data_IF_245630257049
#
_entry.id   IF_245630257049
#
_cell.length_a   1.000
_cell.length_b   1.000
_cell.length_c   1.000
_cell.angle_alpha   90.00
_cell.angle_beta   90.00
_cell.angle_gamma   90.00
#
_symmetry.space_group_name_H-M   'P 1'
#
loop_
_entity.id
_entity.type
_entity.pdbx_description
1 polymer ?
#
# COMPACT_ATOMS: atom_id res chain seq x y z
N UNK A 1 -20.97 3.44 27.23
CA UNK A 1 -20.83 3.36 25.54
C UNK A 1 -19.61 3.77 24.56
N UNK A 2 -18.49 2.68 24.87
CA UNK A 2 -17.13 2.30 24.37
C UNK A 2 -17.68 1.81 22.63
N UNK A 3 -17.74 2.69 21.69
CA UNK A 3 -17.74 1.52 20.56
C UNK A 3 -16.37 1.25 20.54
N UNK A 4 -16.58 -0.21 20.31
CA UNK A 4 -14.90 -0.99 20.47
C UNK A 4 -14.41 -0.94 18.64
N UNK A 5 -14.21 0.04 18.46
CA UNK A 5 -13.53 0.02 16.67
C UNK A 5 -12.61 -1.61 16.44
N UNK A 6 -13.09 -3.00 16.80
CA UNK A 6 -12.34 -3.41 16.33
C UNK A 6 -11.81 -3.30 14.99
N UNK A 7 -10.65 -2.65 14.52
CA UNK A 7 -9.34 -2.49 13.24
C UNK A 7 -9.88 -4.69 12.47
N UNK A 8 -10.87 -5.06 11.93
CA UNK A 8 -10.60 -6.13 11.24
C UNK A 8 -9.38 -6.05 10.29
N UNK A 9 -8.17 -6.34 11.18
CA UNK A 9 -6.88 -6.77 10.61
C UNK A 9 -6.58 -7.10 9.62
N UNK A 10 -6.81 -6.71 8.37
CA UNK A 10 -6.80 -7.98 7.00
C UNK A 10 -5.41 -8.17 7.12
N UNK A 11 -5.33 -9.57 7.58
CA UNK A 11 -4.06 -10.11 7.65
C UNK A 11 -3.29 -10.58 6.13
N UNK A 12 -3.79 -9.93 5.18
CA UNK A 12 -2.87 -9.96 3.70
C UNK A 12 -1.91 -8.62 3.83
N UNK A 13 -1.20 -8.25 4.97
CA UNK A 13 -0.03 -7.52 4.95
C UNK A 13 0.75 -8.23 6.30
N UNK A 14 1.15 -9.21 6.33
CA UNK A 14 2.00 -10.17 7.07
C UNK A 14 3.63 -9.28 7.41
N UNK A 15 3.82 -9.31 6.12
CA UNK A 15 4.87 -8.87 5.75
C UNK A 15 5.40 -8.09 4.50
N UNK A 16 5.74 -6.62 4.56
CA UNK A 16 5.99 -5.56 3.45
C UNK A 16 7.13 -4.90 3.52
N UNK A 17 7.68 -4.11 2.61
CA UNK A 17 8.71 -3.57 2.95
C UNK A 17 8.36 -2.05 1.92
N UNK A 18 8.57 -0.82 3.01
CA UNK A 18 8.26 0.37 2.72
C UNK A 18 9.02 0.68 1.18
N UNK A 19 8.14 0.79 0.03
CA UNK A 19 8.90 1.44 -1.69
C UNK A 19 9.44 2.55 -1.07
N UNK A 20 8.36 3.49 -0.97
CA UNK A 20 8.34 4.51 -0.97
C UNK A 20 7.00 5.31 0.10
N UNK A 21 7.64 6.47 0.20
CA UNK A 21 6.80 7.84 1.26
C UNK A 21 6.52 8.98 0.77
N UNK A 22 4.94 9.31 0.77
CA UNK A 22 6.04 10.65 0.42
C UNK A 22 4.61 11.77 0.94
N UNK A 23 4.58 13.13 1.60
CA UNK A 23 3.23 13.68 1.64
C UNK A 23 2.83 14.44 0.73
N UNK A 24 1.95 14.90 0.68
CA UNK A 24 0.77 15.60 -0.66
C UNK A 24 -0.32 16.57 0.17
N UNK A 25 0.47 17.70 0.01
CA UNK A 25 -0.69 18.74 0.55
C UNK A 25 -1.13 19.63 -0.95
N UNK A 26 -1.59 19.14 -1.59
CA UNK A 26 -2.34 19.79 -2.45
C UNK A 26 -3.39 21.57 -1.94
N UNK A 27 -2.87 22.69 -2.95
CA UNK A 27 -3.04 23.81 -2.71
C UNK A 27 -4.61 23.92 -1.53
N UNK A 28 -4.26 24.76 -0.27
CA UNK A 28 -5.25 24.62 0.69
C UNK A 28 -6.52 23.45 0.80
N UNK A 29 -5.85 22.54 1.05
CA UNK A 29 -6.39 21.12 1.04
C UNK A 29 -5.64 20.81 2.25
N UNK A 30 -6.11 19.61 2.98
CA UNK A 30 -5.45 19.10 4.29
C UNK A 30 -4.30 17.67 3.39
N UNK A 31 -3.75 17.30 4.40
CA UNK A 31 -1.96 16.46 4.15
C UNK A 31 -2.99 15.17 3.56
N UNK A 32 -2.46 14.75 3.12
CA UNK A 32 -2.20 13.19 2.35
C UNK A 32 -1.00 13.01 2.56
N UNK A 33 -0.64 11.28 3.06
CA UNK A 33 0.25 10.86 3.11
C UNK A 33 0.39 9.49 2.05
N UNK A 34 1.23 9.03 1.48
CA UNK A 34 0.96 8.01 0.62
C UNK A 34 1.81 7.22 0.65
N UNK A 35 1.97 5.80 0.94
CA UNK A 35 2.75 5.20 0.92
C UNK A 35 2.63 3.71 -0.11
N UNK A 36 3.91 3.47 -0.87
CA UNK A 36 3.78 2.43 -1.55
C UNK A 36 4.62 0.59 -0.95
N UNK A 37 3.85 -0.22 -0.78
CA UNK A 37 4.78 -1.30 0.29
C UNK A 37 4.99 -2.21 -0.86
N UNK A 38 5.58 -3.25 -1.02
CA UNK A 38 6.28 -4.21 -2.00
C UNK A 38 5.91 -5.66 -0.52
N UNK A 39 4.40 -6.47 -0.78
CA UNK A 39 4.43 -7.30 0.08
C UNK A 39 4.53 -8.47 -0.16
N UNK A 40 5.56 -9.01 0.81
CA UNK A 40 6.04 -10.30 0.81
C UNK A 40 4.75 -11.61 0.53
N UNK A 41 5.29 -12.88 -0.27
CA UNK A 41 4.04 -14.48 -0.37
C UNK A 41 4.45 -14.68 1.21
N UNK A 42 3.41 -15.35 1.60
CA UNK A 42 3.40 -16.21 2.77
C UNK A 42 4.48 -17.10 2.99
N UNK A 43 4.55 -17.38 1.82
CA UNK A 43 6.27 -18.89 1.66
C UNK A 43 6.59 -18.14 0.59
N UNK A 44 8.19 -18.18 1.04
CA UNK A 44 9.22 -17.70 -0.29
C UNK A 44 9.63 -19.12 -0.86
N UNK A 45 9.18 -18.98 -1.89
CA UNK A 45 9.48 -20.26 -2.97
C UNK A 45 11.31 -20.62 -2.92
N UNK A 46 11.59 -21.42 -2.17
CA UNK A 46 12.88 -22.22 -2.44
C UNK A 46 13.91 -22.18 -3.66
N UNK A 47 12.94 -22.28 -4.76
CA UNK A 47 13.45 -21.94 -5.99
C UNK A 47 12.79 -20.60 -7.17
N UNK A 48 13.00 -19.57 -7.01
CA UNK A 48 12.41 -18.75 -8.15
C UNK A 48 13.40 -18.20 -8.79
N UNK A 49 13.40 -17.70 -10.28
CA UNK A 49 14.36 -16.82 -10.82
C UNK A 49 14.62 -15.92 -10.29
N UNK A 50 13.70 -15.01 -9.83
CA UNK A 50 13.86 -14.09 -8.90
C UNK A 50 14.79 -14.11 -7.82
N UNK A 51 14.91 -14.83 -6.82
CA UNK A 51 15.25 -14.90 -5.70
C UNK A 51 17.16 -15.21 -6.28
N UNK A 52 17.51 -15.74 -7.41
CA UNK A 52 18.94 -15.90 -7.64
C UNK A 52 19.67 -16.68 -6.72
N UNK A 53 18.78 -17.39 -5.79
CA UNK A 53 19.78 -17.99 -4.60
C UNK A 53 20.39 -17.10 -3.64
N UNK A 54 19.95 -15.56 -3.28
CA UNK A 54 20.55 -14.64 -2.68
C UNK A 54 19.69 -14.63 -1.31
N UNK A 55 18.93 -15.05 -0.91
CA UNK A 55 18.58 -15.54 -0.03
C UNK A 55 16.96 -14.50 0.43
N UNK A 56 16.71 -13.88 -0.49
CA UNK A 56 15.14 -12.81 -0.68
C UNK A 56 14.51 -13.71 -0.98
N UNK A 57 13.32 -13.17 -0.31
CA UNK A 57 11.74 -13.36 -0.75
C UNK A 57 11.42 -12.03 -2.00
N UNK A 58 10.87 -12.30 -2.89
CA UNK A 58 10.25 -11.62 -3.95
C UNK A 58 8.98 -11.34 -3.59
N UNK A 59 8.63 -9.87 -3.36
CA UNK A 59 7.15 -9.56 -3.42
C UNK A 59 6.45 -10.12 -4.88
N UNK A 60 5.21 -10.40 -3.69
CA UNK A 60 4.10 -11.25 -4.97
C UNK A 60 3.14 -9.77 -5.37
N UNK A 61 2.48 -9.06 -4.47
CA UNK A 61 2.11 -7.45 -4.68
C UNK A 61 2.46 -6.25 -4.14
N UNK A 62 1.72 -5.41 -4.47
CA UNK A 62 2.26 -4.15 -4.41
C UNK A 62 0.80 -3.00 -3.60
N UNK A 63 0.87 -2.67 -2.29
CA UNK A 63 -0.26 -1.81 -1.34
C UNK A 63 -0.28 -0.38 -1.92
N UNK A 64 -0.84 0.42 -2.43
CA UNK A 64 -0.50 1.75 -2.29
C UNK A 64 -1.60 2.19 -1.29
N UNK A 65 -1.16 2.95 -0.73
CA UNK A 65 -1.83 3.76 0.27
C UNK A 65 -2.28 5.45 0.04
N UNK A 66 -3.54 6.13 0.59
CA UNK A 66 -3.31 7.21 0.62
C UNK A 66 -4.17 7.47 1.82
N UNK A 67 -3.86 8.13 2.92
CA UNK A 67 -4.29 8.12 4.32
C UNK A 67 -4.28 10.07 4.58
N UNK A 68 -5.40 10.20 5.12
CA UNK A 68 -5.97 11.69 5.86
C UNK A 68 -6.56 11.79 6.59
N UNK A 69 -6.20 12.88 7.57
CA UNK A 69 -7.36 12.78 9.00
C UNK A 69 -7.72 14.08 8.30
N UNK A 70 -9.16 14.06 8.37
CA UNK A 70 -10.37 15.16 8.49
C UNK A 70 -11.37 14.98 9.46
N UNK A 71 -11.97 15.75 10.26
CA UNK A 71 -12.48 16.39 11.37
C UNK A 71 -12.24 14.96 12.53
N UNK A 72 -11.15 15.31 12.80
CA UNK A 72 -10.58 13.43 13.59
C UNK A 72 -11.14 12.47 13.29
N UNK A 73 -11.38 11.99 12.08
CA UNK A 73 -11.28 10.48 11.28
C UNK A 73 -10.11 10.72 10.49
N UNK A 74 -9.43 9.14 10.70
CA UNK A 74 -8.59 9.12 9.74
C UNK A 74 -9.65 8.14 8.42
N UNK A 75 -9.18 8.78 7.67
CA UNK A 75 -9.31 7.92 6.15
C UNK A 75 -8.43 7.38 5.36
N UNK A 76 -8.48 6.13 4.95
CA UNK A 76 -7.72 5.74 3.94
C UNK A 76 -8.16 4.51 3.11
N UNK A 77 -7.47 5.14 1.95
CA UNK A 77 -7.40 4.23 0.46
C UNK A 77 -6.16 3.63 0.18
N UNK A 78 -6.43 2.28 -0.06
CA UNK A 78 -5.57 1.42 -0.65
C UNK A 78 -6.16 0.96 -2.19
N UNK A 79 -4.97 0.61 -3.11
CA UNK A 79 -4.84 0.44 -4.17
C UNK A 79 -3.97 -1.31 -4.21
N UNK A 80 -4.35 -2.20 -4.34
CA UNK A 80 -3.45 -3.78 -4.09
C UNK A 80 -3.22 -4.18 -5.47
N UNK A 81 -2.53 -4.28 -5.97
CA UNK A 81 -2.17 -5.11 -7.39
C UNK A 81 -0.71 -5.65 -7.33
N UNK A 82 -1.43 -7.34 -8.33
CA UNK A 82 -0.19 -8.57 -8.46
C UNK A 82 1.07 -7.71 -9.10
N UNK A 83 2.50 -8.25 -8.82
CA UNK A 83 3.77 -7.85 -9.53
C UNK A 83 3.61 -7.31 -10.58
N UNK A 84 2.42 -8.36 -11.37
CA UNK A 84 2.20 -7.98 -13.45
C UNK A 84 1.53 -6.60 -13.48
N UNK A 85 0.85 -7.08 -12.92
CA UNK A 85 -0.10 -5.21 -12.80
C UNK A 85 0.97 -4.33 -12.46
N UNK A 86 1.43 -4.28 -11.72
CA UNK A 86 2.52 -3.15 -11.12
C UNK A 86 3.76 -2.76 -12.50
N UNK A 87 4.04 -4.32 -12.84
CA UNK A 87 4.81 -3.65 -13.96
C UNK A 87 4.65 -3.39 -15.17
N UNK A 88 3.24 -3.75 -15.37
CA UNK A 88 2.87 -3.28 -16.58
C UNK A 88 2.03 -1.70 -16.39
N UNK A 89 1.43 -1.37 -15.02
CA UNK A 89 0.65 0.14 -14.75
C UNK A 89 0.96 1.01 -13.56
N UNK A 90 1.99 0.92 -12.60
CA UNK A 90 2.57 1.53 -12.20
C UNK A 90 2.24 2.70 -12.08
N UNK A 91 2.38 3.27 -12.91
CA UNK A 91 1.90 4.99 -13.51
C UNK A 91 0.45 5.22 -12.81
N UNK A 92 -0.28 4.52 -13.63
CA UNK A 92 -1.71 4.82 -13.42
C UNK A 92 -2.32 4.08 -11.94
N UNK A 93 -1.90 2.89 -11.77
CA UNK A 93 -2.20 2.50 -10.13
C UNK A 93 -1.79 4.10 -9.03
N UNK A 94 -0.54 4.79 -9.02
CA UNK A 94 -0.10 5.65 -8.37
C UNK A 94 -1.50 7.02 -8.71
N UNK A 95 -1.36 7.02 -9.83
CA UNK A 95 -2.55 8.62 -10.63
C UNK A 95 -4.00 7.91 -9.58
N UNK A 96 -4.42 5.94 -9.67
CA UNK A 96 -5.68 6.49 -9.36
C UNK A 96 -5.81 6.50 -7.42
N UNK A 97 -4.71 6.01 -6.99
CA UNK A 97 -4.01 6.45 -5.53
C UNK A 97 -4.24 7.62 -5.30
N UNK A 98 -3.84 8.73 -5.92
CA UNK A 98 -3.15 9.90 -5.78
C UNK A 98 -4.99 10.72 -6.17
N UNK A 99 -5.85 10.28 -6.48
CA UNK A 99 -7.06 11.04 -6.97
C UNK A 99 -7.69 10.76 -5.98
N UNK A 100 -7.59 10.04 -4.87
CA UNK A 100 -8.19 9.54 -3.56
C UNK A 100 -8.64 11.40 -2.83
N UNK A 101 -9.89 11.50 -2.52
CA UNK A 101 -10.14 12.76 -2.22
C UNK A 101 -11.54 12.25 -1.16
N UNK A 102 -11.12 13.10 0.24
CA UNK A 102 -12.52 12.70 1.21
C UNK A 102 -12.75 14.43 1.52
N UNK A 103 -14.30 14.70 0.88
CA UNK A 103 -15.28 15.98 0.87
C UNK A 103 -16.17 15.30 1.69
#
# INVERSE_FOLDING_TARGET
MGMTTSLSYSPTVIKADLISGRKSTPEEEETYYEFDLAVAPETCPSKSADNLGLGFCPYDSVLLASAIVKDGRMYVCTVECSKEQWKRSSSDLKRVRSSFRVV
#
